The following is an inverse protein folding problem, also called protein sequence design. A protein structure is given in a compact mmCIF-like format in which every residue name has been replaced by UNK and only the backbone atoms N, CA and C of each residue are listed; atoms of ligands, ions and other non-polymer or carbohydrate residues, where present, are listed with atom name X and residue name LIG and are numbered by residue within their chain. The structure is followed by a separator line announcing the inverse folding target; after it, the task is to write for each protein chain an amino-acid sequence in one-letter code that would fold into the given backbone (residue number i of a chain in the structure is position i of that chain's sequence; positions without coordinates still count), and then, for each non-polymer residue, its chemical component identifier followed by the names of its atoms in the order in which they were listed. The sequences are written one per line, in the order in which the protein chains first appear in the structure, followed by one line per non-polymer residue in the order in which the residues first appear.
data_IF_130426308075
#
_entry.id   IF_130426308075
#
_cell.length_a   1.000
_cell.length_b   1.000
_cell.length_c   1.000
_cell.angle_alpha   90.00
_cell.angle_beta   90.00
_cell.angle_gamma   90.00
#
_symmetry.space_group_name_H-M   'P 1'
#
loop_
_entity.id
_entity.type
_entity.pdbx_description
1 polymer ?
#
# COMPACT_ATOMS: atom_id res chain seq x y z
N UNK A 1 -8.80 -16.28 -10.30
CA UNK A 1 -9.71 -16.35 -9.14
C UNK A 1 -8.76 -16.87 -7.73
N UNK A 2 -8.61 -16.95 -6.44
CA UNK A 2 -8.12 -17.08 -5.97
C UNK A 2 -8.32 -19.31 -4.93
N UNK A 3 -6.65 -19.68 -4.64
CA UNK A 3 -6.93 -20.95 -4.62
C UNK A 3 -7.91 -21.22 -2.98
N UNK A 4 -7.96 -19.65 -2.10
CA UNK A 4 -8.91 -19.73 -0.92
C UNK A 4 -10.41 -19.45 -1.26
N UNK A 5 -10.94 -18.39 -2.53
CA UNK A 5 -12.22 -18.45 -3.07
C UNK A 5 -12.60 -19.57 -3.61
N UNK A 6 -12.08 -20.27 -4.60
CA UNK A 6 -12.21 -21.55 -4.85
C UNK A 6 -12.23 -22.59 -4.11
N UNK A 7 -11.66 -22.82 -3.13
CA UNK A 7 -11.75 -23.93 -1.88
C UNK A 7 -13.58 -23.28 -1.14
N UNK A 8 -13.61 -22.35 -0.47
CA UNK A 8 -15.01 -21.53 -0.46
C UNK A 8 -16.57 -22.40 -1.27
N UNK A 9 -16.36 -22.09 -2.53
CA UNK A 9 -16.91 -22.52 -3.71
C UNK A 9 -17.29 -23.84 -3.80
N UNK A 10 -16.29 -24.71 -3.97
CA UNK A 10 -16.21 -25.97 -4.01
C UNK A 10 -16.94 -26.61 -2.48
N UNK A 11 -16.77 -26.09 -1.24
CA UNK A 11 -17.08 -26.39 0.11
C UNK A 11 -18.82 -25.82 0.24
N UNK A 12 -19.40 -24.83 -0.49
CA UNK A 12 -20.42 -24.54 -0.76
C UNK A 12 -21.06 -24.94 -1.95
N UNK A 13 -20.91 -26.19 -2.54
CA UNK A 13 -21.72 -26.96 -3.47
C UNK A 13 -21.92 -25.82 -4.83
N UNK A 14 -21.12 -25.39 -4.98
CA UNK A 14 -21.34 -24.39 -6.11
C UNK A 14 -20.50 -24.73 -7.33
N UNK A 15 -19.91 -25.36 -7.24
CA UNK A 15 -19.06 -25.91 -8.22
C UNK A 15 -18.81 -28.05 -7.70
N UNK A 16 -20.24 -28.42 -8.44
CA UNK A 16 -20.43 -29.72 -8.65
C UNK A 16 -19.57 -30.41 -9.15
N UNK A 17 -18.43 -29.99 -9.95
CA UNK A 17 -17.20 -31.05 -10.81
C UNK A 17 -16.26 -31.14 -10.25
N UNK A 18 -15.41 -30.51 -9.34
CA UNK A 18 -14.21 -30.04 -8.82
C UNK A 18 -14.13 -30.61 -7.09
N UNK A 19 -13.53 -32.01 -7.06
CA UNK A 19 -13.20 -32.02 -5.52
C UNK A 19 -12.39 -32.00 -5.02
N UNK A 20 -11.05 -31.30 -5.68
CA UNK A 20 -9.66 -30.86 -5.41
C UNK A 20 -9.71 -29.51 -6.06
N UNK A 21 -8.91 -28.08 -5.25
CA UNK A 21 -8.89 -27.24 -5.60
C UNK A 21 -6.89 -27.15 -5.38
N UNK A 22 -6.09 -27.64 -6.72
CA UNK A 22 -4.97 -27.55 -7.16
C UNK A 22 -4.54 -26.45 -7.72
N UNK A 23 -4.17 -25.14 -7.43
CA UNK A 23 -3.46 -24.29 -8.18
C UNK A 23 -1.84 -24.13 -7.68
N UNK A 24 -1.15 -24.40 -8.69
CA UNK A 24 -0.28 -24.80 -9.26
C UNK A 24 0.68 -23.11 -8.94
N UNK A 25 2.01 -23.14 -8.96
CA UNK A 25 2.42 -21.33 -8.97
C UNK A 25 2.02 -21.34 -10.39
N UNK A 26 1.99 -20.01 -10.42
CA UNK A 26 1.31 -18.76 -11.61
C UNK A 26 1.64 -17.74 -11.53
N UNK A 27 3.20 -17.69 -12.52
CA UNK A 27 4.28 -16.20 -12.87
C UNK A 27 3.03 -15.02 -13.10
N UNK A 28 1.96 -15.02 -13.65
CA UNK A 28 1.52 -13.64 -14.30
C UNK A 28 0.59 -13.21 -12.64
N UNK A 29 0.06 -14.23 -12.28
CA UNK A 29 -1.04 -14.12 -11.37
C UNK A 29 -0.49 -13.41 -10.09
N UNK A 30 1.24 -13.73 -9.70
CA UNK A 30 1.87 -13.48 -9.00
C UNK A 30 2.39 -11.71 -9.18
N UNK A 31 3.25 -11.80 -10.28
CA UNK A 31 3.17 -10.54 -10.54
C UNK A 31 1.95 -9.25 -10.79
N UNK A 32 0.14 -10.07 -11.00
CA UNK A 32 -0.49 -9.13 -11.39
C UNK A 32 -0.89 -8.76 -9.89
N UNK A 33 -1.21 -9.44 -9.19
CA UNK A 33 -1.72 -9.59 -7.93
C UNK A 33 -0.71 -9.01 -7.18
N UNK A 34 -0.77 -7.38 -6.14
CA UNK A 34 -0.26 -6.46 -5.53
C UNK A 34 -0.54 -7.32 -4.26
N UNK A 35 0.06 -8.00 -3.24
CA UNK A 35 -0.09 -8.34 -2.05
C UNK A 35 -0.06 -7.45 -1.12
N UNK A 36 -0.77 -6.50 -0.16
CA UNK A 36 -0.65 -5.24 0.45
C UNK A 36 0.20 -6.24 2.05
N UNK A 37 1.47 -5.74 1.68
CA UNK A 37 2.91 -6.46 2.68
C UNK A 37 2.84 -4.84 4.07
N UNK A 38 2.49 -5.86 5.42
CA UNK A 38 2.73 -4.31 6.17
C UNK A 38 4.08 -4.30 6.20
N UNK A 39 5.10 -3.45 6.48
CA UNK A 39 6.20 -3.02 6.71
C UNK A 39 5.84 -2.98 8.76
N UNK A 40 6.84 -3.21 9.20
CA UNK A 40 7.26 -3.21 10.78
C UNK A 40 7.49 -1.69 10.67
N UNK A 41 6.27 -1.03 11.87
CA UNK A 41 6.24 0.02 11.79
C UNK A 41 7.70 0.13 13.32
N UNK A 42 8.58 1.10 12.84
CA UNK A 42 9.95 0.90 13.93
C UNK A 42 9.05 2.18 15.18
N UNK A 43 8.88 1.45 16.11
CA UNK A 43 8.30 2.58 17.23
C UNK A 43 8.98 3.89 18.08
N UNK A 44 8.39 4.49 16.84
CA UNK A 44 9.41 6.49 17.47
C UNK A 44 9.24 6.59 19.10
N UNK A 45 10.59 6.85 19.30
CA UNK A 45 10.66 7.66 20.58
C UNK A 45 10.43 8.32 20.95
N UNK A 46 9.13 9.03 21.68
CA UNK A 46 8.85 10.28 21.96
C UNK A 46 10.19 11.41 22.39
N UNK A 47 9.88 12.61 21.23
CA UNK A 47 10.96 13.53 21.65
C UNK A 47 10.77 13.98 22.82
N UNK A 48 12.00 14.19 23.59
CA UNK A 48 11.45 14.92 24.96
C UNK A 48 11.73 16.58 24.83
N UNK A 49 12.12 17.23 23.87
CA UNK A 49 12.92 18.31 24.06
C UNK A 49 12.43 18.90 23.19
N UNK A 50 11.81 20.55 23.18
CA UNK A 50 11.05 21.37 22.37
C UNK A 50 11.89 21.60 20.97
N UNK A 51 11.57 21.55 19.93
CA UNK A 51 12.21 21.47 18.25
C UNK A 51 13.74 20.41 18.39
N UNK A 52 13.55 19.59 18.68
CA UNK A 52 14.38 17.80 18.93
C UNK A 52 14.34 17.26 17.40
N UNK A 53 13.42 17.67 17.28
CA UNK A 53 12.94 17.17 15.42
C UNK A 53 11.60 18.47 15.01
N UNK A 54 12.30 18.42 13.97
CA UNK A 54 11.29 19.49 12.99
C UNK A 54 11.16 19.08 11.62
N UNK A 55 10.18 19.01 11.32
CA UNK A 55 9.73 18.12 10.49
C UNK A 55 9.27 19.16 8.86
N UNK A 56 10.27 19.56 8.22
CA UNK A 56 9.81 20.11 6.96
C UNK A 56 9.77 19.29 5.52
N UNK A 57 8.74 19.87 4.59
CA UNK A 57 8.62 18.97 3.38
C UNK A 57 8.32 20.54 2.30
N UNK A 58 8.33 20.08 0.98
CA UNK A 58 8.53 21.63 -0.06
C UNK A 58 7.06 21.00 -0.99
N UNK A 59 6.42 21.92 -1.13
CA UNK A 59 5.10 21.81 -2.19
C UNK A 59 5.93 22.85 -3.16
N UNK A 60 5.55 22.18 -4.48
CA UNK A 60 5.84 22.25 -5.00
C UNK A 60 6.47 21.95 -7.22
N UNK A 61 6.43 22.07 -7.98
CA UNK A 61 6.37 23.36 -8.64
C UNK A 61 4.87 23.16 -8.37
N UNK A 62 3.87 24.29 -8.20
CA UNK A 62 3.05 25.01 -8.33
C UNK A 62 2.41 25.50 -9.80
N UNK A 63 1.57 25.09 -10.71
CA UNK A 63 1.14 25.65 -11.76
C UNK A 63 0.79 27.23 -11.60
N UNK A 64 0.60 27.98 -10.29
CA UNK A 64 0.36 29.30 -10.78
C UNK A 64 1.45 29.73 -9.31
N UNK A 65 1.96 30.84 -9.68
CA UNK A 65 3.03 31.48 -8.59
C UNK A 65 2.54 32.51 -8.03
N UNK A 66 3.17 32.42 -6.76
CA UNK A 66 2.76 33.44 -5.71
C UNK A 66 2.60 35.05 -6.17
N UNK A 67 2.51 36.06 -5.34
CA UNK A 67 2.19 37.21 -5.71
C UNK A 67 3.63 37.40 -6.16
N UNK A 68 4.67 37.21 -5.21
CA UNK A 68 6.26 37.31 -5.71
C UNK A 68 6.70 36.35 -6.72
N UNK A 69 6.30 35.50 -7.09
CA UNK A 69 6.51 34.52 -8.32
C UNK A 69 7.15 33.40 -8.12
N UNK A 70 6.75 32.82 -6.60
CA UNK A 70 7.43 31.67 -6.01
C UNK A 70 6.52 30.64 -6.22
N UNK A 71 7.37 29.75 -6.84
CA UNK A 71 6.17 28.38 -7.31
C UNK A 71 6.76 27.01 -6.30
N UNK A 72 7.14 27.03 -5.10
CA UNK A 72 7.86 26.11 -4.16
C UNK A 72 7.64 27.14 -3.08
N UNK A 73 7.03 26.00 -1.86
CA UNK A 73 6.89 26.42 -0.46
C UNK A 73 7.49 25.40 0.46
N UNK A 74 8.03 25.92 1.46
CA UNK A 74 8.33 25.19 2.52
C UNK A 74 7.21 25.04 3.27
N UNK A 75 7.35 24.20 4.21
CA UNK A 75 6.28 23.89 5.37
C UNK A 75 7.13 23.37 6.67
N UNK A 76 7.40 24.29 7.68
CA UNK A 76 8.28 24.19 8.51
C UNK A 76 7.18 23.84 10.13
#
# INVERSE_FOLDING_TARGET
MSKKGMKILVSKGKIPKLKEVEVGFCEPCVFGKQKIVTFVKSRKMPKVETLELVHTDVYGPTSVSSLEGSQYFAFM
#
